data_IF_486561350261
#
_entry.id   IF_486561350261
#
_cell.length_a   1.000
_cell.length_b   1.000
_cell.length_c   1.000
_cell.angle_alpha   90.00
_cell.angle_beta   90.00
_cell.angle_gamma   90.00
#
_symmetry.space_group_name_H-M   'P 1'
#
loop_
_entity.id
_entity.type
_entity.pdbx_description
1 polymer ?
#
# COMPACT_ATOMS: atom_id res chain seq x y z
N UNK A 1 -3.57 6.16 2.73
CA UNK A 1 -3.91 5.12 1.38
C UNK A 1 -5.63 5.05 1.40
N UNK A 2 -6.54 5.47 0.28
CA UNK A 2 -7.41 5.47 0.02
C UNK A 2 -7.60 3.80 0.53
N UNK A 3 -8.92 3.17 1.17
CA UNK A 3 -9.12 1.89 1.21
C UNK A 3 -9.05 1.10 -0.19
N UNK A 4 -8.61 -0.22 0.26
CA UNK A 4 -8.55 -1.12 -1.48
C UNK A 4 -9.75 -0.76 -2.39
N UNK A 5 -11.35 -0.99 -1.40
CA UNK A 5 -12.41 -0.45 -2.28
C UNK A 5 -12.06 0.70 -2.96
N UNK A 6 -12.24 1.80 -2.15
CA UNK A 6 -11.75 3.14 -3.34
C UNK A 6 -11.06 3.12 -4.54
N UNK A 7 -9.63 2.14 -4.47
CA UNK A 7 -9.06 2.19 -5.29
C UNK A 7 -9.84 1.16 -6.58
N UNK A 8 -10.45 0.11 -6.53
CA UNK A 8 -11.42 -0.93 -6.73
C UNK A 8 -12.41 -0.37 -7.67
N UNK A 9 -13.24 0.77 -6.99
CA UNK A 9 -14.56 1.75 -7.30
C UNK A 9 -13.76 2.22 -8.76
N UNK A 10 -12.47 3.28 -8.71
CA UNK A 10 -11.78 3.66 -9.95
C UNK A 10 -11.45 3.17 -10.58
N UNK A 11 -10.36 1.81 -10.32
CA UNK A 11 -9.80 0.96 -11.21
C UNK A 11 -10.71 0.13 -11.69
N UNK A 12 -11.74 -0.60 -11.32
CA UNK A 12 -12.49 -1.08 -12.09
C UNK A 12 -13.90 -0.60 -13.21
N UNK A 13 -14.00 0.27 -12.61
CA UNK A 13 -14.32 1.73 -13.91
C UNK A 13 -14.03 1.72 -15.25
N UNK A 14 -12.33 2.22 -15.07
CA UNK A 14 -11.79 2.34 -16.06
C UNK A 14 -11.35 1.68 -16.81
N UNK A 15 -11.39 0.04 -15.86
CA UNK A 15 -10.85 -1.54 -16.86
C UNK A 15 -12.25 -1.36 -17.67
N UNK A 16 -13.42 -1.68 -16.91
CA UNK A 16 -14.70 -1.22 -18.10
C UNK A 16 -14.81 -0.65 -19.27
N UNK A 17 -14.49 0.94 -19.19
CA UNK A 17 -14.12 1.46 -20.13
C UNK A 17 -13.26 1.57 -21.32
N UNK A 18 -12.11 1.00 -20.49
CA UNK A 18 -10.87 1.29 -21.79
C UNK A 18 -10.28 -0.31 -21.73
N UNK A 19 -10.26 -1.25 -21.29
CA UNK A 19 -9.32 -2.69 -21.17
C UNK A 19 -10.31 -3.94 -20.74
N UNK A 20 -12.11 -3.97 -21.37
CA UNK A 20 -12.84 -4.63 -20.75
C UNK A 20 -12.48 -5.81 -21.56
N UNK A 21 -11.78 -6.21 -22.88
CA UNK A 21 -11.13 -7.37 -23.15
C UNK A 21 -10.14 -8.23 -21.95
N UNK A 22 -9.98 -7.43 -21.18
CA UNK A 22 -8.80 -8.37 -20.54
C UNK A 22 -9.70 -8.65 -19.75
N UNK A 23 -8.90 -9.68 -18.37
CA UNK A 23 -9.31 -9.67 -17.11
C UNK A 23 -9.46 -9.30 -16.28
N UNK A 24 -10.24 -8.40 -15.58
CA UNK A 24 -10.84 -7.55 -14.39
C UNK A 24 -9.68 -7.96 -13.04
N UNK A 25 -9.00 -9.37 -13.01
CA UNK A 25 -8.21 -9.78 -12.20
C UNK A 25 -7.04 -9.34 -11.57
N UNK A 26 -6.47 -8.94 -13.09
CA UNK A 26 -5.01 -8.39 -13.01
C UNK A 26 -5.17 -7.05 -12.98
N UNK A 27 -5.85 -6.53 -13.34
CA UNK A 27 -6.14 -4.91 -12.59
C UNK A 27 -6.54 -4.64 -11.47
N UNK A 28 -7.44 -5.45 -10.73
CA UNK A 28 -7.13 -6.23 -8.91
C UNK A 28 -6.19 -6.18 -8.57
N UNK A 29 -5.25 -7.06 -9.39
CA UNK A 29 -4.15 -7.27 -8.22
C UNK A 29 -2.99 -6.27 -9.03
N UNK A 30 -3.24 -5.27 -9.75
CA UNK A 30 -2.67 -4.03 -9.87
C UNK A 30 -2.77 -2.95 -8.70
N UNK A 31 -3.91 -2.84 -8.51
CA UNK A 31 -4.55 -2.12 -7.36
C UNK A 31 -3.92 -2.32 -5.56
N UNK A 32 -3.83 -3.96 -5.53
CA UNK A 32 -2.89 -4.12 -4.28
C UNK A 32 -1.65 -4.21 -4.25
N UNK A 33 -0.75 -4.40 -5.29
CA UNK A 33 0.91 -3.91 -5.22
C UNK A 33 1.21 -3.04 -4.44
N UNK A 34 1.01 -1.94 -4.73
CA UNK A 34 1.75 -0.87 -3.88
C UNK A 34 1.60 -1.07 -2.95
N UNK A 35 0.24 -1.49 -1.88
CA UNK A 35 0.02 -1.75 -0.73
C UNK A 35 0.86 -2.96 -0.17
N UNK A 36 1.40 -3.71 -1.19
CA UNK A 36 1.75 -4.83 -0.48
C UNK A 36 2.83 -5.11 0.41
N UNK A 37 4.00 -3.91 0.15
CA UNK A 37 5.13 -3.73 1.57
C UNK A 37 4.17 -3.60 2.93
N UNK A 38 3.64 -2.60 2.54
CA UNK A 38 2.53 -2.47 4.27
C UNK A 38 1.78 -3.41 4.94
N UNK A 39 0.72 -4.31 3.80
CA UNK A 39 0.42 -5.33 4.61
C UNK A 39 1.70 -6.57 4.60
N UNK A 40 2.39 -6.82 4.42
CA UNK A 40 3.71 -7.71 4.73
C UNK A 40 3.73 -7.26 6.03
N UNK A 41 4.32 -5.70 6.19
CA UNK A 41 4.92 -4.80 7.58
C UNK A 41 4.06 -5.58 8.29
N UNK A 42 2.77 -5.74 8.06
CA UNK A 42 1.49 -5.40 9.23
C UNK A 42 1.42 -7.08 10.06
N UNK A 43 1.83 -8.28 8.73
CA UNK A 43 1.63 -9.48 9.05
C UNK A 43 2.69 -9.54 9.70
N UNK A 44 4.20 -9.47 9.55
CA UNK A 44 5.63 -9.78 9.91
C UNK A 44 5.70 -9.09 11.71
N UNK A 45 5.32 -8.09 11.80
CA UNK A 45 5.44 -7.42 12.97
C UNK A 45 4.88 -8.47 13.91
N UNK A 46 4.00 -8.68 14.29
CA UNK A 46 3.72 -9.59 15.08
C UNK A 46 4.56 -11.23 15.31
N UNK A 47 5.20 -11.69 14.45
CA UNK A 47 5.55 -12.58 14.19
C UNK A 47 7.28 -12.98 14.26
N UNK A 48 7.95 -11.72 14.05
CA UNK A 48 9.61 -11.23 14.38
C UNK A 48 9.63 -10.01 15.38
N UNK A 49 10.81 -10.36 16.36
CA UNK A 49 11.00 -9.32 16.84
C UNK A 49 11.98 -8.41 15.45
N UNK A 50 11.68 -7.17 15.37
CA UNK A 50 12.03 -6.12 14.62
C UNK A 50 13.00 -5.16 15.30
N UNK A 51 14.20 -5.28 14.96
CA UNK A 51 15.17 -4.21 16.03
C UNK A 51 15.30 -3.26 16.08
N UNK A 52 15.17 -2.54 14.42
CA UNK A 52 14.39 -1.24 14.06
C UNK A 52 13.23 -1.21 13.13
N UNK A 53 12.39 -0.42 14.05
CA UNK A 53 11.08 0.27 13.33
C UNK A 53 11.07 1.46 12.33
N UNK A 54 12.72 2.34 12.28
CA UNK A 54 12.76 3.15 11.32
C UNK A 54 13.36 2.39 9.98
N UNK A 55 14.58 1.84 10.09
CA UNK A 55 14.73 0.71 9.31
C UNK A 55 13.73 0.23 8.29
N UNK A 56 13.21 -0.75 8.81
CA UNK A 56 11.54 -1.61 8.44
C UNK A 56 11.04 0.02 7.78
N UNK A 57 10.38 0.91 8.14
CA UNK A 57 9.38 2.17 7.81
C UNK A 57 10.61 2.42 6.51
N UNK A 58 11.91 2.64 5.93
CA UNK A 58 12.62 2.98 5.17
C UNK A 58 12.49 2.03 3.77
N UNK A 59 12.21 0.62 4.74
CA UNK A 59 12.50 -0.43 3.60
C UNK A 59 11.10 -0.59 2.83
N UNK A 60 10.25 -0.37 3.48
CA UNK A 60 8.79 -0.67 3.03
C UNK A 60 8.68 0.66 2.28
N UNK A 61 8.83 1.85 2.06
CA UNK A 61 8.38 2.91 1.47
C UNK A 61 9.20 2.31 0.32
N UNK A 62 10.79 2.47 0.67
CA UNK A 62 11.33 1.72 -0.95
C UNK A 62 10.90 0.41 -1.63
N UNK A 63 10.50 -0.43 -1.03
CA UNK A 63 9.74 -1.56 -1.73
C UNK A 63 8.39 -0.66 -2.76
N UNK A 64 7.45 0.08 -1.94
CA UNK A 64 6.20 0.67 -2.03
C UNK A 64 6.52 1.99 -3.51
N UNK A 65 7.70 2.22 -3.89
CA UNK A 65 7.94 3.03 -4.85
C UNK A 65 7.42 2.20 -6.28
N UNK A 66 7.29 3.03 -7.05
CA UNK A 66 6.53 2.59 -8.72
C UNK A 66 7.20 1.42 -9.12
N UNK A 67 8.60 2.01 -9.50
CA UNK A 67 9.62 0.93 -10.02
C UNK A 67 9.83 -0.54 -9.17
N UNK A 68 9.78 -0.45 -7.85
CA UNK A 68 9.78 -2.23 -7.21
C UNK A 68 8.26 -2.60 -7.13
N UNK A 69 7.49 -1.76 -7.41
CA UNK A 69 6.51 -2.84 -7.69
C UNK A 69 6.01 -3.32 -9.37
N UNK A 70 6.65 -2.96 -9.75
CA UNK A 70 6.61 -3.78 -11.30
C UNK A 70 7.35 -4.84 -11.40
N UNK A 71 7.81 -5.13 -10.46
CA UNK A 71 8.97 -6.77 -10.00
C UNK A 71 7.87 -7.89 -9.69
N UNK A 72 7.32 -7.80 -9.20
CA UNK A 72 5.97 -8.74 -8.37
C UNK A 72 4.79 -8.41 -9.68
N UNK A 73 4.45 -7.33 -10.46
CA UNK A 73 3.87 -7.05 -11.60
C UNK A 73 4.50 -8.09 -12.31
N UNK A 74 5.84 -8.18 -12.89
CA UNK A 74 6.21 -9.06 -14.17
C UNK A 74 6.45 -10.55 -13.33
N UNK A 75 6.59 -10.54 -12.22
CA UNK A 75 6.59 -11.76 -11.42
C UNK A 75 5.29 -12.77 -11.88
N UNK A 76 3.77 -11.96 -11.52
CA UNK A 76 2.84 -12.66 -11.59
C UNK A 76 2.62 -12.58 -12.91
N UNK A 77 2.53 -11.66 -13.47
CA UNK A 77 2.40 -11.58 -15.11
C UNK A 77 2.54 -13.09 -15.74
N UNK A 78 4.22 -13.24 -16.04
CA UNK A 78 4.81 -14.93 -15.98
C UNK A 78 3.78 -16.07 -15.96
N UNK A 79 3.22 -16.08 -14.77
CA UNK A 79 2.18 -16.44 -14.53
C UNK A 79 0.25 -16.93 -15.20
N UNK A 80 0.33 -15.75 -15.74
CA UNK A 80 -0.77 -15.68 -16.73
C UNK A 80 -0.84 -15.94 -18.42
N UNK A 81 -1.87 -16.19 -18.77
CA UNK A 81 -2.06 -17.31 -20.42
C UNK A 81 -1.31 -15.76 -21.17
N UNK A 82 -1.22 -14.75 -20.82
CA UNK A 82 -1.08 -13.24 -21.56
C UNK A 82 0.03 -12.62 -20.84
N UNK A 83 1.31 -12.59 -20.49
CA UNK A 83 2.35 -12.29 -19.80
C UNK A 83 2.15 -10.77 -20.29
N UNK A 84 2.47 -10.44 -21.16
CA UNK A 84 2.81 -8.72 -21.59
C UNK A 84 1.21 -8.12 -20.86
N UNK A 85 0.02 -8.69 -21.71
CA UNK A 85 -1.12 -7.51 -21.13
C UNK A 85 -1.15 -8.07 -19.41
N UNK A 86 -1.26 -9.01 -19.02
CA UNK A 86 -1.25 -8.68 -17.28
C UNK A 86 -0.25 -8.02 -16.82
N UNK A 87 0.77 -7.54 -17.33
CA UNK A 87 2.43 -7.10 -16.84
C UNK A 87 1.82 -5.34 -17.10
N UNK A 88 0.76 -5.24 -18.31
CA UNK A 88 0.68 -3.57 -18.62
C UNK A 88 -0.38 -3.54 -17.73
N UNK A 89 -1.36 -4.19 -17.74
CA UNK A 89 -3.08 -3.65 -16.88
C UNK A 89 -2.12 -3.70 -15.47
N UNK A 90 -1.40 -4.42 -15.05
CA UNK A 90 -0.99 -4.61 -13.79
C UNK A 90 -0.18 -3.00 -12.87
N UNK A 91 0.56 -2.60 -14.04
CA UNK A 91 1.97 -1.77 -14.16
C UNK A 91 0.85 -0.44 -13.88
N UNK A 92 0.11 -0.17 -15.39
CA UNK A 92 -0.76 0.95 -15.09
C UNK A 92 -1.71 1.36 -14.39
N UNK A 93 -2.16 0.10 -13.25
CA UNK A 93 -3.08 -0.17 -12.31
C UNK A 93 -2.16 0.45 -10.48
N UNK A 94 -0.99 -0.03 -10.49
CA UNK A 94 -0.09 0.28 -9.94
C UNK A 94 -0.06 1.62 -9.58
N UNK A 95 0.43 2.22 -11.06
CA UNK A 95 0.51 3.76 -11.06
C UNK A 95 -0.30 4.23 -10.67
N UNK A 96 -2.01 3.95 -11.49
CA UNK A 96 -3.16 4.63 -10.88
C UNK A 96 -3.30 4.73 -9.45
N UNK A 97 -2.90 3.57 -8.95
CA UNK A 97 -3.10 3.86 -7.33
C UNK A 97 -2.28 4.33 -6.82
N UNK A 98 -1.00 4.70 -6.97
CA UNK A 98 -0.06 5.67 -6.32
C UNK A 98 -0.60 7.09 -7.24
N UNK A 99 -1.25 7.20 -8.28
CA UNK A 99 -1.60 8.68 -8.28
C UNK A 99 -2.56 9.06 -7.27
N UNK A 100 -3.48 8.16 -7.06
CA UNK A 100 -4.74 8.22 -6.07
C UNK A 100 -4.38 8.32 -4.86
N UNK A 101 -3.49 7.49 -4.34
CA UNK A 101 -2.74 8.28 -3.19
C UNK A 101 -2.14 9.45 -2.72
N UNK A 102 -1.70 9.75 -3.81
CA UNK A 102 -1.38 11.22 -3.98
C UNK A 102 -2.38 12.14 -3.65
N UNK A 103 -3.77 11.77 -4.25
CA UNK A 103 -4.47 12.47 -4.22
C UNK A 103 -4.97 12.79 -2.94
N UNK A 104 -4.93 11.89 -1.90
CA UNK A 104 -5.27 12.14 0.03
C UNK A 104 -4.01 13.10 0.41
N UNK A 105 -4.48 13.64 1.48
CA UNK A 105 -4.01 14.27 2.70
C UNK A 105 -3.69 13.62 3.25
N UNK A 106 -1.86 13.45 3.49
CA UNK A 106 -1.38 12.61 4.21
C UNK A 106 0.00 12.71 4.68
N UNK A 107 -0.02 13.51 6.18
CA UNK A 107 1.26 14.27 6.66
C UNK A 107 2.40 13.03 6.99
N UNK A 108 4.18 13.82 6.14
CA UNK A 108 4.88 13.42 6.08
C UNK A 108 5.03 11.76 5.33
N UNK A 109 4.02 11.54 4.49
CA UNK A 109 3.70 10.32 3.35
C UNK A 109 3.03 10.97 1.89
N UNK A 110 3.63 10.18 1.00
CA UNK A 110 2.99 10.30 -0.47
C UNK A 110 3.68 9.21 -1.07
N UNK A 111 3.62 9.37 -2.25
CA UNK A 111 4.38 8.23 -3.69
C UNK A 111 5.56 8.38 -3.82
N UNK A 112 6.11 7.22 -4.00
CA UNK A 112 7.34 7.73 -5.01
C UNK A 112 7.25 6.94 -6.36
N UNK A 113 7.01 7.70 -7.42
CA UNK A 113 6.99 7.48 -8.57
C UNK A 113 8.33 7.50 -9.65
N UNK A 114 9.20 8.24 -9.00
CA UNK A 114 10.68 8.40 -9.60
C UNK A 114 11.83 7.69 -9.17
N UNK A 115 11.32 7.38 -7.56
CA UNK A 115 12.59 6.86 -7.25
C UNK A 115 12.93 5.31 -8.23
N UNK A 116 14.57 4.98 -7.99
CA UNK A 116 15.21 5.43 -7.30
C UNK A 116 16.00 6.72 -7.70
N UNK A 117 15.45 7.20 -9.09
CA UNK A 117 16.43 8.26 -9.59
C UNK A 117 16.54 9.86 -8.58
N UNK A 118 14.79 9.78 -7.99
CA UNK A 118 14.16 10.61 -7.09
C UNK A 118 13.58 10.25 -5.88
N UNK A 119 14.20 10.73 -4.56
CA UNK A 119 13.29 10.16 -3.59
C UNK A 119 12.58 11.54 -2.95
N UNK A 120 12.11 12.48 -3.19
CA UNK A 120 10.84 13.08 -3.66
C UNK A 120 9.80 12.99 -3.20
N UNK A 121 8.65 12.73 -2.81
CA UNK A 121 7.26 12.17 -2.41
C UNK A 121 6.37 13.30 -3.58
N UNK A 122 5.80 12.71 -3.97
CA UNK A 122 4.84 13.07 -4.69
C UNK A 122 3.15 12.84 -4.03
N UNK A 123 2.68 14.47 -3.22
CA UNK A 123 1.90 14.27 -2.88
C UNK A 123 0.83 15.76 -3.37
N UNK A 124 -0.33 15.17 -4.05
CA UNK A 124 -1.23 16.44 -4.44
C UNK A 124 -2.23 17.20 -3.17
N UNK A 125 -2.58 15.98 -2.64
CA UNK A 125 -3.14 16.97 -0.71
C UNK A 125 -4.63 17.11 -0.67
N UNK A 126 -5.26 16.67 -2.11
CA UNK A 126 -6.77 17.25 -2.12
C UNK A 126 -7.76 16.95 -1.29
N UNK A 127 -7.59 15.72 -0.86
CA UNK A 127 -8.46 15.50 0.51
C UNK A 127 -8.19 14.85 1.47
N UNK A 128 -9.08 14.39 2.23
CA UNK A 128 -8.94 13.43 3.70
C UNK A 128 -9.46 12.44 3.41
N UNK A 129 -8.67 11.21 3.85
CA UNK A 129 -9.23 9.62 3.10
C UNK A 129 -10.85 9.45 3.92
N UNK A 130 -11.20 10.40 4.74
CA UNK A 130 -12.54 10.48 5.01
C UNK A 130 -13.73 11.10 4.59
N UNK A 131 -13.01 11.37 3.33
CA UNK A 131 -14.23 12.39 2.90
C UNK A 131 -15.14 11.96 1.84
N UNK A 132 -15.91 12.63 1.82
CA UNK A 132 -17.55 12.11 0.92
C UNK A 132 -17.07 11.69 -0.34
N UNK A 133 -15.98 12.26 -0.53
CA UNK A 133 -15.54 11.40 -2.30
C UNK A 133 -15.09 10.18 -1.93
N UNK A 134 -13.56 9.90 -1.45
CA UNK A 134 -13.41 8.53 -0.44
C UNK A 134 -14.58 7.34 -0.73
N UNK A 135 -15.79 7.73 0.27
CA UNK A 135 -16.81 6.92 0.43
C UNK A 135 -17.57 7.04 -0.43
N UNK A 136 -17.43 7.66 -1.72
CA UNK A 136 -18.60 7.31 -2.84
C UNK A 136 -17.93 7.18 -3.75
N UNK A 137 -16.49 6.73 -3.73
CA UNK A 137 -15.59 5.66 -4.19
C UNK A 137 -15.50 4.63 -4.00
N UNK A 138 -15.64 4.29 -2.52
CA UNK A 138 -15.39 3.15 -1.69
C UNK A 138 -17.04 2.07 -2.19
N UNK A 139 -18.11 2.91 -2.06
CA UNK A 139 -19.20 2.11 -2.70
C UNK A 139 -19.25 1.84 -4.25
N UNK A 140 -18.61 2.43 -4.92
CA UNK A 140 -18.60 2.54 -6.17
C UNK A 140 -17.72 0.76 -6.89
N UNK A 141 -16.84 0.69 -5.55
CA UNK A 141 -15.40 -0.26 -5.65
C UNK A 141 -16.50 -1.42 -5.11
N UNK A 142 -17.74 -1.65 -4.14
CA UNK A 142 -18.76 -2.56 -3.58
C UNK A 142 -19.36 -3.09 -4.84
N UNK A 143 -19.47 -1.74 -5.56
CA UNK A 143 -20.95 -1.78 -6.34
C UNK A 143 -20.23 -2.75 -7.94
N UNK A 144 -18.53 -2.17 -8.16
CA UNK A 144 -17.70 -3.25 -8.95
C UNK A 144 -17.77 -5.06 -8.81
N UNK A 145 -17.93 -4.87 -7.33
CA UNK A 145 -17.53 -6.45 -6.96
C UNK A 145 -19.17 -7.03 -6.82
N UNK A 146 -19.74 -6.43 -6.37
CA UNK A 146 -21.23 -7.07 -6.34
C UNK A 146 -21.53 -7.51 -7.87
N UNK A 147 -21.79 -6.89 -8.85
CA UNK A 147 -21.72 -7.04 -9.73
C UNK A 147 -20.89 -7.62 -10.97
N UNK A 148 -19.84 -7.22 -10.70
CA UNK A 148 -18.83 -8.47 -11.39
C UNK A 148 -17.75 -9.90 -10.95
N UNK A 149 -18.36 -9.75 -9.69
CA UNK A 149 -17.60 -10.43 -9.07
C UNK A 149 -18.18 -11.93 -8.65
N UNK A 150 -19.73 -12.38 -8.59
CA UNK A 150 -19.98 -13.47 -9.12
C UNK A 150 -19.42 -14.19 -10.36
N UNK A 151 -19.26 -13.23 -11.68
CA UNK A 151 -19.01 -14.33 -12.77
C UNK A 151 -17.86 -14.23 -12.71
N UNK A 152 -17.15 -13.43 -12.37
CA UNK A 152 -15.52 -13.63 -11.86
C UNK A 152 -14.99 -14.53 -10.79
N UNK A 153 -16.24 -15.14 -9.90
CA UNK A 153 -15.69 -16.24 -9.12
C UNK A 153 -16.13 -17.62 -9.65
N UNK A 154 -16.77 -17.50 -10.74
CA UNK A 154 -17.19 -18.89 -11.71
C UNK A 154 -16.15 -19.00 -12.79
N UNK A 155 -15.39 -17.97 -12.93
CA UNK A 155 -14.07 -18.42 -14.07
C UNK A 155 -13.22 -19.23 -13.37
N UNK A 156 -12.61 -19.45 -13.94
CA UNK A 156 -11.13 -20.66 -13.66
C UNK A 156 -9.83 -19.16 -13.23
N UNK A 157 -9.10 -19.46 -12.13
CA UNK A 157 -8.11 -18.71 -12.16
C UNK A 157 -7.15 -18.42 -13.24
N UNK A 158 -6.73 -17.01 -13.21
CA UNK A 158 -6.08 -16.35 -14.18
C UNK A 158 -4.93 -16.94 -14.15
N UNK A 159 -4.14 -17.25 -12.98
CA UNK A 159 -3.14 -17.80 -12.80
C UNK A 159 -3.01 -18.85 -13.80
N UNK A 160 -1.87 -19.13 -14.46
CA UNK A 160 -0.79 -20.80 -14.89
C UNK A 160 -0.05 -21.15 -14.35
N UNK A 161 0.64 -22.37 -14.03
CA UNK A 161 1.85 -22.53 -13.53
C UNK A 161 2.98 -22.53 -14.03
N UNK A 162 4.01 -21.54 -13.94
CA UNK A 162 5.22 -21.60 -15.45
C UNK A 162 5.62 -22.44 -15.13
N UNK A 163 6.44 -22.94 -16.66
CA UNK A 163 7.50 -24.07 -16.82
C UNK A 163 9.15 -23.42 -15.80
N UNK A 164 9.94 -24.40 -15.54
CA UNK A 164 10.91 -24.43 -15.31
C UNK A 164 11.64 -23.03 -15.27
N UNK A 165 11.80 -22.60 -16.79
CA UNK A 165 12.79 -21.51 -17.12
C UNK A 165 11.58 -20.31 -16.37
N UNK A 166 10.50 -19.99 -16.89
CA UNK A 166 9.65 -19.02 -16.53
C UNK A 166 9.80 -18.93 -14.80
N UNK A 167 9.43 -20.03 -14.13
CA UNK A 167 9.73 -20.10 -12.56
C UNK A 167 10.93 -19.64 -11.81
N UNK A 168 11.85 -19.80 -12.69
CA UNK A 168 13.47 -18.96 -12.10
C UNK A 168 13.56 -17.64 -12.32
N UNK A 169 12.80 -17.32 -13.17
CA UNK A 169 13.12 -15.74 -13.77
C UNK A 169 11.77 -14.78 -12.76
N UNK A 170 10.68 -15.83 -12.53
CA UNK A 170 9.81 -15.03 -11.24
C UNK A 170 10.73 -15.11 -9.93
N UNK A 171 11.18 -16.60 -9.62
CA UNK A 171 12.05 -15.84 -8.28
C UNK A 171 12.54 -15.38 -8.45
N UNK A 172 13.56 -15.14 -9.58
CA UNK A 172 14.66 -13.79 -9.56
C UNK A 172 14.10 -12.39 -9.19
N UNK A 173 12.81 -12.23 -9.81
CA UNK A 173 12.07 -10.40 -9.63
C UNK A 173 11.34 -10.83 -8.05
N UNK A 174 11.31 -12.10 -7.97
CA UNK A 174 10.52 -11.79 -6.41
C UNK A 174 11.76 -11.37 -5.56
N UNK A 175 13.18 -12.46 -5.67
CA UNK A 175 14.00 -11.84 -4.72
C UNK A 175 14.62 -10.45 -5.01
N UNK A 176 14.76 -9.82 -6.48
CA UNK A 176 15.00 -8.47 -6.90
C UNK A 176 14.51 -7.67 -5.63
N UNK A 177 12.68 -7.90 -5.86
CA UNK A 177 11.46 -7.07 -4.94
C UNK A 177 12.34 -7.29 -3.18
N UNK A 178 13.07 -8.34 -2.71
CA UNK A 178 13.15 -8.29 -1.09
C UNK A 178 14.47 -7.83 -1.05
N UNK A 179 15.34 -7.92 -1.87
CA UNK A 179 16.53 -7.33 -1.66
C UNK A 179 16.99 -6.14 -2.08
N UNK A 180 17.00 -5.33 -3.56
CA UNK A 180 16.87 -4.33 -4.39
C UNK A 180 16.47 -3.14 -2.97
N UNK A 181 15.65 -3.18 -2.10
CA UNK A 181 15.54 -1.58 -1.06
C UNK A 181 16.74 -1.71 -0.18
N UNK A 182 17.60 -2.52 0.15
CA UNK A 182 18.77 -2.51 0.86
C UNK A 182 19.63 -1.03 -0.10
N UNK A 183 19.87 -1.83 -1.20
CA UNK A 183 20.23 -0.74 -1.76
C UNK A 183 20.33 0.89 -1.83
N UNK A 184 19.03 1.34 -1.36
CA UNK A 184 18.67 2.64 -1.57
C UNK A 184 17.62 3.60 0.27
N UNK A 185 18.35 1.89 0.97
CA UNK A 185 17.66 2.91 2.68
C UNK A 185 18.67 4.19 2.85
N UNK A 186 19.51 4.14 2.79
CA UNK A 186 20.26 5.53 2.68
C UNK A 186 19.98 7.09 1.81
N UNK A 187 19.35 6.71 0.94
CA UNK A 187 19.16 7.19 -0.16
C UNK A 187 17.49 8.17 0.11
N UNK A 188 16.72 6.93 0.83
CA UNK A 188 15.86 7.32 0.97
C UNK A 188 15.79 7.79 2.65
N UNK A 189 16.43 7.73 3.32
CA UNK A 189 16.80 8.75 4.88
C UNK A 189 17.00 9.90 4.59
N UNK A 190 18.31 9.95 3.50
CA UNK A 190 19.06 11.28 3.03
C UNK A 190 17.51 12.42 2.69
N UNK A 191 16.66 11.82 2.04
CA UNK A 191 15.26 12.10 1.28
C UNK A 191 14.52 13.28 3.07
N UNK A 192 14.70 12.30 4.21
CA UNK A 192 13.51 12.19 5.25
C UNK A 192 12.78 12.22 5.17
N UNK A 193 12.43 11.28 4.23
CA UNK A 193 10.81 10.86 4.07
C UNK A 193 10.29 10.44 5.40
N UNK A 194 9.00 10.26 5.62
CA UNK A 194 8.82 10.39 6.69
C UNK A 194 9.15 10.72 8.27
N UNK A 195 10.32 11.39 7.97
CA UNK A 195 11.00 12.46 8.41
C UNK A 195 12.25 11.42 9.34
N UNK A 196 12.17 10.06 9.06
CA UNK A 196 13.19 9.18 9.65
C UNK A 196 14.08 9.89 10.51
N UNK A 197 14.88 10.70 9.10
CA UNK A 197 16.77 11.20 9.38
C UNK A 197 16.01 11.92 11.21
N UNK A 198 15.50 13.23 10.82
CA UNK A 198 14.76 14.10 11.63
C UNK A 198 14.63 13.11 13.18
N UNK A 199 13.81 11.80 12.91
CA UNK A 199 13.51 10.87 14.10
C UNK A 199 14.91 10.36 14.92
N UNK A 200 15.72 10.11 13.68
CA UNK A 200 16.75 9.29 14.25
C UNK A 200 18.11 10.25 14.94
N UNK A 201 17.77 11.75 14.33
CA UNK A 201 19.04 12.61 14.47
C UNK A 201 18.37 13.43 15.77
N UNK A 202 18.27 12.83 17.15
CA UNK A 202 17.87 13.47 18.22
C UNK A 202 18.56 14.81 18.06
N UNK A 203 19.65 15.05 18.60
CA UNK A 203 20.36 16.18 18.87
C UNK A 203 20.04 17.07 18.09
N UNK A 204 19.69 17.28 16.67
CA UNK A 204 19.00 17.89 15.71
C UNK A 204 17.66 18.04 15.64
N UNK A 205 17.07 17.82 16.30
CA UNK A 205 15.62 17.82 16.34
C UNK A 205 14.75 18.93 16.76
N UNK A 206 15.66 19.61 17.39
CA UNK A 206 15.05 21.17 18.68
C UNK A 206 14.77 22.44 17.26
N UNK A 207 13.78 22.34 16.81
CA UNK A 207 13.56 23.22 15.24
C UNK A 207 13.28 22.73 14.12
N UNK A 208 13.09 21.87 14.34
CA UNK A 208 12.94 20.66 13.01
C UNK A 208 11.22 20.93 12.86
N UNK A 209 10.67 20.67 11.62
CA UNK A 209 9.64 20.55 11.44
C UNK A 209 9.48 19.24 11.59
N UNK A 210 8.24 18.17 12.00
CA UNK A 210 7.80 17.12 11.79
C UNK A 210 6.46 17.11 11.76
N UNK A 211 6.06 15.56 11.44
CA UNK A 211 4.34 15.67 11.09
C UNK A 211 4.37 14.04 10.96
N UNK A 212 3.26 13.00 10.95
CA UNK A 212 2.76 12.05 11.53
C UNK A 212 1.48 11.49 11.03
N UNK A 213 1.45 10.50 10.20
CA UNK A 213 -0.19 9.87 9.56
C UNK A 213 -0.46 9.21 10.53
N UNK A 214 -1.69 9.20 10.98
CA UNK A 214 -2.12 8.06 11.93
C UNK A 214 -1.55 7.91 13.23
N UNK A 215 -0.81 8.80 13.83
CA UNK A 215 -0.54 8.19 15.04
C UNK A 215 -1.38 8.16 16.80
N UNK A 216 -0.95 7.68 17.60
CA UNK A 216 -2.03 7.53 18.29
C UNK A 216 -1.89 8.24 19.60
N UNK A 217 -2.83 8.91 19.97
CA UNK A 217 -2.32 10.08 21.20
C UNK A 217 -3.40 9.62 22.68
N UNK A 218 -2.13 9.61 23.00
CA UNK A 218 -3.06 9.21 24.73
C UNK A 218 -2.91 10.49 25.74
N UNK A 219 -4.42 10.65 26.25
CA UNK A 219 -4.74 11.80 26.99
C UNK A 219 -3.99 11.61 28.12
N UNK A 220 -3.68 10.65 28.74
CA UNK A 220 -3.19 10.92 29.79
C UNK A 220 -1.66 11.03 30.23
N UNK A 221 -0.86 11.17 29.08
CA UNK A 221 0.15 11.25 28.67
C UNK A 221 0.43 12.88 27.93
N UNK A 222 -0.47 12.91 27.34
CA UNK A 222 -0.32 14.38 26.71
C UNK A 222 0.69 14.06 25.63
N UNK A 223 0.45 13.17 24.82
CA UNK A 223 1.94 12.10 24.35
C UNK A 223 0.82 11.61 23.08
N UNK A 224 1.77 11.64 21.99
CA UNK A 224 1.49 10.38 20.63
C UNK A 224 2.14 9.36 20.65
N UNK A 225 2.34 8.39 20.47
CA UNK A 225 3.05 7.43 20.03
C UNK A 225 3.18 6.66 18.66
N UNK A 226 4.23 7.31 18.12
CA UNK A 226 4.27 6.99 16.74
C UNK A 226 4.79 5.91 16.13
N UNK A 227 5.07 5.37 14.97
CA UNK A 227 5.60 4.02 14.33
C UNK A 227 6.78 3.56 14.74
N UNK A 228 7.78 4.42 15.48
CA UNK A 228 8.96 3.74 15.58
C UNK A 228 8.76 3.65 17.31
N UNK A 229 7.55 3.54 17.50
CA UNK A 229 7.12 3.37 18.94
C UNK A 229 7.57 4.51 19.95
N UNK A 230 8.42 5.02 19.91
CA UNK A 230 8.76 6.17 20.44
C UNK A 230 7.79 7.03 20.81
N UNK A 231 7.54 7.28 22.21
CA UNK A 231 6.16 8.00 22.89
C UNK A 231 6.60 9.74 22.98
N UNK A 232 6.26 10.79 22.16
CA UNK A 232 6.36 12.00 21.93
C UNK A 232 5.60 12.86 23.05
N UNK A 233 5.73 13.73 23.96
CA UNK A 233 4.92 14.76 24.41
C UNK A 233 4.59 16.00 23.12
N UNK A 234 3.57 16.13 23.28
CA UNK A 234 3.16 17.32 22.21
C UNK A 234 1.94 18.25 23.30
N UNK A 235 2.43 19.91 22.71
CA UNK A 235 2.00 20.60 22.87
C UNK A 235 1.09 21.27 22.27
N UNK A 236 0.23 22.02 22.61
CA UNK A 236 -1.00 22.60 21.50
C UNK A 236 -2.45 22.09 21.24
N UNK A 237 -2.09 20.65 21.30
CA UNK A 237 -3.11 19.28 22.08
C UNK A 237 -3.80 19.23 22.89
N UNK A 238 -4.88 19.27 22.84
CA UNK A 238 -5.82 18.79 24.45
C UNK A 238 -6.95 18.13 23.62
N UNK A 239 -6.91 16.83 23.64
CA UNK A 239 -8.00 16.22 23.77
C UNK A 239 -8.75 15.29 24.86
N UNK A 240 -9.91 14.79 25.44
CA UNK A 240 -10.28 13.93 26.76
C UNK A 240 -9.98 12.70 26.71
N UNK A 241 -10.08 12.17 25.29
CA UNK A 241 -10.28 10.78 24.74
C UNK A 241 -9.03 10.69 23.89
N UNK A 242 -8.40 9.27 23.96
CA UNK A 242 -8.03 8.70 22.96
C UNK A 242 -8.35 8.37 21.44
N UNK A 243 -7.26 8.88 20.80
CA UNK A 243 -7.55 9.50 19.31
C UNK A 243 -6.38 8.58 18.73
N UNK A 244 -6.93 8.38 16.98
CA UNK A 244 -6.11 8.43 15.87
C UNK A 244 -5.96 9.61 15.17
N UNK A 245 -4.84 10.47 15.16
CA UNK A 245 -4.76 11.78 14.80
C UNK A 245 -3.03 11.57 13.76
N UNK A 246 -3.99 12.44 12.51
CA UNK A 246 -2.30 12.96 11.80
C UNK A 246 -2.31 14.50 12.53
N UNK A 247 -0.97 14.83 12.61
CA UNK A 247 -0.56 15.84 12.92
C UNK A 247 0.70 16.33 12.47
N UNK A 248 0.83 18.04 12.35
CA UNK A 248 2.00 18.51 11.62
C UNK A 248 2.28 19.61 13.15
N UNK A 249 3.46 19.72 13.30
CA UNK A 249 4.46 20.35 14.02
C UNK A 249 5.85 20.72 14.00
N UNK A 250 6.37 21.02 14.81
CA UNK A 250 7.55 21.24 15.20
C UNK A 250 8.57 20.84 16.54
N UNK A 251 9.29 20.32 16.59
CA UNK A 251 10.46 20.18 17.83
C UNK A 251 10.64 21.21 18.16
N UNK A 252 10.13 21.75 19.94
CA UNK A 252 10.52 22.50 20.64
C UNK A 252 11.76 22.47 21.42
N UNK A 253 11.84 20.75 21.80
CA UNK A 253 13.04 20.46 22.17
C UNK A 253 13.45 18.81 21.17
N UNK A 254 14.34 18.38 22.26
CA UNK A 254 14.72 16.84 21.53
C UNK A 254 13.69 16.07 21.79
N UNK A 255 12.79 15.84 22.46
CA UNK A 255 11.39 15.23 22.60
C UNK A 255 10.21 15.49 22.61
N UNK A 256 9.79 17.27 22.73
CA UNK A 256 8.60 17.67 22.95
C UNK A 256 8.27 18.04 21.59
N UNK A 257 6.94 18.15 21.04
CA UNK A 257 6.52 18.36 19.27
C UNK A 257 5.24 19.63 20.30
N UNK A 258 5.89 20.67 19.50
CA UNK A 258 4.41 21.79 19.15
C UNK A 258 3.52 21.48 18.30
N UNK A 259 2.24 21.46 18.29
CA UNK A 259 1.22 20.66 17.52
C UNK A 259 1.07 22.47 16.51
N UNK A 260 1.08 21.95 15.57
CA UNK A 260 0.61 23.80 14.36
C UNK A 260 -0.92 23.00 14.02
N UNK A 261 -0.83 21.98 13.61
CA UNK A 261 -2.81 21.27 13.01
C UNK A 261 -2.30 19.79 12.97
N UNK A 262 -3.90 19.18 13.34
CA UNK A 262 -3.91 17.87 13.56
C UNK A 262 -5.43 17.67 12.97
N UNK A 263 -5.52 16.42 12.46
CA UNK A 263 -6.80 16.06 11.74
C UNK A 263 -7.41 14.58 12.91
N UNK A 264 -8.51 14.52 13.36
CA UNK A 264 -8.85 13.18 14.16
C UNK A 264 -9.16 12.35 12.98
N UNK A 265 -8.98 11.13 13.01
CA UNK A 265 -9.44 9.68 11.92
C UNK A 265 -10.77 8.91 12.73
N UNK A 266 -11.48 9.09 11.77
CA UNK A 266 -12.27 8.28 12.19
C UNK A 266 -12.26 6.17 12.25
N UNK A 267 -12.29 5.83 13.55
CA UNK A 267 -11.46 4.64 13.78
C UNK A 267 -12.05 3.19 13.02
N UNK A 268 -11.58 2.39 12.58
CA UNK A 268 -11.49 1.10 11.59
C UNK A 268 -12.43 1.29 10.60
N UNK A 269 -13.20 2.27 10.41
CA UNK A 269 -14.15 2.49 8.43
C UNK A 269 -13.00 1.74 7.51
N UNK A 270 -12.01 2.73 7.52
CA UNK A 270 -10.86 2.32 6.42
C UNK A 270 -10.49 1.11 6.17
N UNK A 271 -9.68 0.42 7.98
CA UNK A 271 -9.19 -0.97 7.73
C UNK A 271 -10.15 -1.69 7.63
N UNK A 272 -11.68 -1.52 8.25
CA UNK A 272 -12.44 -2.82 7.74
C UNK A 272 -12.83 -2.79 6.18
N UNK A 273 -12.80 -1.60 5.66
CA UNK A 273 -12.82 -1.54 4.11
C UNK A 273 -11.85 -1.67 3.18
N UNK A 274 -10.53 -1.53 3.74
CA UNK A 274 -9.62 -1.97 2.82
C UNK A 274 -9.08 -3.58 3.02
N UNK A 275 -9.46 -4.61 4.51
CA UNK A 275 -9.20 -5.40 4.67
C UNK A 275 -10.56 -6.36 3.94
N UNK A 276 -11.31 -5.87 3.83
CA UNK A 276 -12.63 -6.54 2.84
C UNK A 276 -12.23 -6.44 1.20
N UNK A 277 -12.15 -5.71 1.08
CA UNK A 277 -11.28 -5.40 -0.92
C UNK A 277 -9.88 -6.28 -0.83
N UNK A 278 -8.99 -6.29 0.11
CA UNK A 278 -7.87 -7.01 -0.07
C UNK A 278 -8.47 -9.13 0.19
N UNK A 279 -9.53 -9.26 0.65
CA UNK A 279 -10.10 -10.69 0.54
C UNK A 279 -10.94 -10.53 -0.29
N UNK A 280 -11.63 -9.71 -1.00
CA UNK A 280 -12.14 -10.00 -2.35
C UNK A 280 -11.38 -10.30 -3.68
N UNK A 281 -10.27 -9.21 -3.58
CA UNK A 281 -9.34 -9.47 -4.61
C UNK A 281 -8.64 -11.05 -4.75
N UNK A 282 -8.35 -11.31 -3.61
CA UNK A 282 -7.84 -12.69 -3.08
C UNK A 282 -9.12 -13.90 -3.37
N UNK A 283 -10.11 -13.89 -3.06
CA UNK A 283 -11.07 -14.63 -3.52
C UNK A 283 -11.13 -14.92 -4.91
N UNK A 284 -11.22 -13.87 -5.62
CA UNK A 284 -11.57 -13.71 -7.34
C UNK A 284 -10.11 -13.92 -7.75
N UNK A 285 -8.92 -14.11 -7.45
CA UNK A 285 -7.99 -14.66 -7.79
C UNK A 285 -7.83 -15.85 -7.93
N UNK A 286 -8.36 -16.87 -6.62
CA UNK A 286 -8.38 -17.91 -6.20
C UNK A 286 -9.35 -18.55 -7.61
N UNK A 287 -10.64 -17.84 -7.55
CA UNK A 287 -11.51 -18.31 -8.33
C UNK A 287 -11.93 -19.69 -7.80
N UNK A 288 -13.13 -20.44 -8.18
CA UNK A 288 -14.00 -21.61 -8.27
C UNK A 288 -12.83 -22.50 -8.48
N UNK A 289 -12.30 -22.71 -7.35
CA UNK A 289 -11.14 -24.33 -7.76
C UNK A 289 -12.18 -25.55 -8.25
N UNK A 290 -12.08 -25.82 -9.51
CA UNK A 290 -12.82 -26.37 -10.34
C UNK A 290 -11.48 -27.65 -11.16
N UNK A 291 -10.51 -27.73 -10.56
CA UNK A 291 -9.89 -28.53 -11.75
C UNK A 291 -10.46 -29.86 -11.68
N UNK A 292 -11.62 -29.79 -12.55
CA UNK A 292 -11.74 -31.06 -13.45
C UNK A 292 -10.26 -31.47 -14.10
N UNK A 293 -9.61 -31.95 -13.24
CA UNK A 293 -8.72 -33.07 -13.70
C UNK A 293 -9.18 -33.75 -15.06
N UNK A 294 -9.20 -33.39 -16.01
CA UNK A 294 -9.05 -33.75 -17.27
C UNK A 294 -8.34 -34.70 -17.37
N UNK A 295 -8.27 -35.79 -16.77
CA UNK A 295 -7.65 -37.01 -17.05
C UNK A 295 -8.02 -38.26 -18.50
N UNK A 296 -7.74 -37.14 -19.38
CA UNK A 296 -8.15 -38.01 -20.93
C UNK A 296 -6.75 -38.41 -21.33
N UNK A 297 -6.51 -39.95 -20.70
CA UNK A 297 -5.64 -40.73 -21.08
C UNK A 297 -6.70 -41.27 -22.23
N UNK A 298 -6.00 -40.46 -23.64
CA UNK A 298 -6.77 -41.06 -25.03
C UNK A 298 -5.75 -42.40 -24.72
N UNK A 299 -6.33 -43.58 -24.98
CA UNK A 299 -6.16 -44.68 -25.40
C UNK A 299 -5.52 -44.25 -26.50
N UNK A 300 -3.93 -45.13 -26.74
CA UNK A 300 -3.90 -45.89 -27.44
C UNK A 300 -4.08 -47.12 -28.03
N UNK A 301 -5.24 -47.45 -28.65
CA UNK A 301 -5.10 -48.63 -29.45
C UNK A 301 -4.27 -49.03 -30.88
#
# INVERSE_FOLDING_TARGET
MPNTLAHIGVQGLLHRTWCSRLDLRWALVGCVLPDLSWILQRLLIPLVPVPDLLDLRLYVMVQASLVLCLLPAAALALCARRPLAAFLLMAGNSMLHLLLDAVEIKWANGVHLLAPVSWRLTAFGLCWPESLWISGLTLLGLLVLILQGRDLLRQPSPLIRPGRGRGLVVLALLLAYLLLPFAWLDAAEVADNHFVRTLRQVAERPGRDIAFDRCRYDPALGAVRIFSGEVLPVRGLTLTEPATLSLNGRFVDHHVVEVHDWHRHWPLVRDLTSGLGLAAVLLLLIGAGRDKVSGGVARRS
#
